data_IF_665619886270
#
_entry.id   IF_665619886270
#
_cell.length_a   1.000
_cell.length_b   1.000
_cell.length_c   1.000
_cell.angle_alpha   90.00
_cell.angle_beta   90.00
_cell.angle_gamma   90.00
#
_symmetry.space_group_name_H-M   'P 1'
#
loop_
_entity.id
_entity.type
_entity.pdbx_description
1 polymer ?
#
# COMPACT_ATOMS: atom_id res chain seq x y z
N UNK A 1 12.62 -11.89 -23.60
CA UNK A 1 12.44 -12.42 -22.02
C UNK A 1 11.41 -11.75 -21.46
N UNK A 2 10.42 -12.46 -21.30
CA UNK A 2 9.07 -11.81 -20.30
C UNK A 2 9.28 -10.41 -19.85
N UNK A 3 7.93 -9.51 -20.80
CA UNK A 3 7.02 -8.83 -19.79
C UNK A 3 6.52 -9.13 -18.42
N UNK A 4 7.41 -8.60 -17.59
CA UNK A 4 7.00 -8.96 -15.87
C UNK A 4 6.39 -8.06 -16.39
N UNK A 5 4.72 -7.38 -15.69
CA UNK A 5 4.06 -7.05 -15.23
C UNK A 5 4.97 -6.57 -13.90
N UNK A 6 5.36 -5.11 -13.65
CA UNK A 6 5.80 -4.71 -12.79
C UNK A 6 4.74 -4.42 -12.04
N UNK A 7 4.25 -5.01 -11.64
CA UNK A 7 3.49 -4.99 -9.73
C UNK A 7 4.55 -4.16 -9.29
N UNK A 8 4.21 -2.75 -9.19
CA UNK A 8 4.95 -2.09 -8.39
C UNK A 8 5.39 -2.54 -7.15
N UNK A 9 6.66 -3.10 -6.95
CA UNK A 9 7.45 -3.68 -5.88
C UNK A 9 7.08 -3.24 -4.80
N UNK A 10 6.16 -3.62 -4.11
CA UNK A 10 5.17 -3.40 -2.68
C UNK A 10 6.00 -3.24 -1.69
N UNK A 11 6.53 -2.50 -0.80
CA UNK A 11 7.84 -2.45 -0.02
C UNK A 11 7.15 -3.60 1.09
N UNK A 12 8.39 -4.67 1.29
CA UNK A 12 7.47 -5.74 2.66
C UNK A 12 7.04 -5.05 3.64
N UNK A 13 7.56 -3.72 3.99
CA UNK A 13 6.98 -2.83 4.80
C UNK A 13 5.66 -2.34 5.01
N UNK A 14 5.50 -1.98 3.56
CA UNK A 14 4.00 -1.71 3.26
C UNK A 14 2.93 -2.94 3.53
N UNK A 15 3.65 -3.99 2.80
CA UNK A 15 2.95 -5.45 2.64
C UNK A 15 2.33 -5.60 4.30
N UNK A 16 3.55 -5.72 5.13
CA UNK A 16 3.49 -6.25 6.66
C UNK A 16 2.73 -5.14 7.35
N UNK A 17 2.77 -4.31 7.22
CA UNK A 17 1.72 -3.08 7.92
C UNK A 17 0.33 -3.27 7.70
N UNK A 18 -0.02 -3.28 6.60
CA UNK A 18 -1.23 -3.39 6.01
C UNK A 18 -2.13 -5.19 6.17
N UNK A 19 -1.26 -6.16 5.86
CA UNK A 19 -1.58 -6.91 6.46
C UNK A 19 -2.12 -7.35 7.67
N UNK A 20 -0.87 -6.44 8.46
CA UNK A 20 -1.60 -6.05 10.27
C UNK A 20 -2.33 -5.17 10.33
N UNK A 21 -3.47 -5.05 9.75
CA UNK A 21 -4.37 -3.92 10.00
C UNK A 21 -5.38 -4.04 8.87
N UNK A 22 -6.61 -4.92 9.50
CA UNK A 22 -7.66 -6.15 8.53
C UNK A 22 -8.60 -5.02 8.09
N UNK A 23 -9.06 -3.71 8.63
CA UNK A 23 -9.69 -2.91 8.28
C UNK A 23 -9.03 -2.28 6.95
N UNK A 24 -7.73 -1.72 7.06
CA UNK A 24 -7.38 -1.27 6.26
C UNK A 24 -6.72 -2.24 4.91
N UNK A 25 -6.60 -3.24 4.87
CA UNK A 25 -6.60 -4.40 4.30
C UNK A 25 -7.73 -4.56 3.36
N UNK A 26 -9.29 -4.76 4.25
CA UNK A 26 -10.41 -4.50 3.66
C UNK A 26 -10.48 -3.30 2.65
N UNK A 27 -10.36 -2.16 2.93
CA UNK A 27 -10.72 -1.03 2.32
C UNK A 27 -9.54 -1.01 1.50
N UNK A 28 -8.26 -1.63 1.12
CA UNK A 28 -7.44 -1.18 0.26
C UNK A 28 -7.69 -2.31 -0.95
N UNK A 29 -8.78 -3.33 -0.68
CA UNK A 29 -9.19 -4.22 -1.12
C UNK A 29 -9.79 -3.96 -2.12
N UNK A 30 -11.12 -2.76 -1.40
CA UNK A 30 -12.22 -2.59 -2.35
C UNK A 30 -11.70 -0.95 -3.05
N UNK A 31 -10.40 -0.74 -3.24
CA UNK A 31 -10.54 0.63 -3.81
C UNK A 31 -10.37 0.16 -5.61
N UNK A 32 -10.46 1.17 -6.17
CA UNK A 32 -9.94 1.03 -7.89
C UNK A 32 -8.34 1.06 -8.00
N UNK A 33 -8.33 0.65 -9.14
CA UNK A 33 -6.67 0.23 -9.97
C UNK A 33 -5.46 1.78 -9.58
N UNK A 34 -6.65 2.75 -9.46
CA UNK A 34 -6.07 4.18 -9.66
C UNK A 34 -5.91 4.76 -8.18
N UNK A 35 -6.63 4.25 -6.99
CA UNK A 35 -6.50 4.91 -5.90
C UNK A 35 -5.43 3.53 -5.35
N UNK A 36 -5.73 2.17 -5.68
CA UNK A 36 -4.33 1.60 -5.47
C UNK A 36 -2.97 2.19 -5.48
N UNK A 37 -3.07 2.37 -6.91
CA UNK A 37 -1.76 3.42 -7.36
C UNK A 37 -1.38 4.59 -6.80
N UNK A 38 -2.17 5.17 -6.29
CA UNK A 38 -1.53 6.28 -5.38
C UNK A 38 -1.15 6.06 -4.16
N UNK A 39 -1.77 4.89 -3.19
CA UNK A 39 -1.18 4.50 -1.94
C UNK A 39 -0.37 3.84 -2.40
N UNK A 40 0.23 3.34 -3.32
CA UNK A 40 1.22 2.28 -3.59
C UNK A 40 2.68 3.71 -4.23
N UNK A 41 2.51 4.42 -4.87
CA UNK A 41 3.31 5.48 -4.84
C UNK A 41 3.70 6.56 -3.48
N UNK A 42 2.37 6.47 -2.64
CA UNK A 42 2.84 7.19 -1.40
C UNK A 42 3.79 6.17 -0.90
N UNK A 43 3.56 4.74 -0.27
CA UNK A 43 3.93 4.11 0.01
C UNK A 43 6.05 3.30 -0.77
N UNK A 44 5.58 4.05 -1.81
CA UNK A 44 7.09 3.89 -2.12
C UNK A 44 7.77 4.97 -2.10
N UNK A 45 7.60 6.36 -2.00
CA UNK A 45 8.16 7.93 -1.73
C UNK A 45 8.26 7.33 -0.37
N UNK A 46 8.08 7.13 0.81
CA UNK A 46 7.76 7.19 2.04
C UNK A 46 9.48 6.71 2.43
N UNK A 47 10.21 7.46 3.60
CA UNK A 47 11.15 7.33 3.72
C UNK A 47 11.60 6.50 5.70
N UNK A 48 10.71 6.00 5.91
CA UNK A 48 10.14 6.16 7.61
C UNK A 48 9.05 4.78 7.59
N UNK A 49 9.27 4.04 8.37
CA UNK A 49 8.58 2.77 8.79
C UNK A 49 7.28 3.20 9.61
N UNK A 50 7.05 4.75 9.81
CA UNK A 50 6.51 5.62 10.62
C UNK A 50 5.65 6.35 9.57
N UNK A 51 5.31 6.73 8.72
CA UNK A 51 5.43 7.29 7.20
C UNK A 51 4.19 6.23 6.64
N UNK A 52 5.22 5.01 6.48
CA UNK A 52 3.96 3.68 6.16
C UNK A 52 3.08 3.61 6.88
N UNK A 53 3.15 3.53 8.24
CA UNK A 53 2.09 3.43 9.36
C UNK A 53 0.99 4.21 9.29
N UNK A 54 1.85 5.54 9.03
CA UNK A 54 0.33 6.49 8.77
C UNK A 54 -0.21 6.54 7.29
N UNK A 55 0.47 6.34 6.51
CA UNK A 55 -0.09 5.71 4.87
C UNK A 55 -1.41 4.18 5.42
N UNK A 56 -0.43 3.37 6.35
CA UNK A 56 -2.29 2.47 6.23
C UNK A 56 -3.22 2.77 7.06
N UNK A 57 -3.28 3.86 8.13
CA UNK A 57 -3.86 4.28 9.29
C UNK A 57 -5.29 5.10 8.16
N UNK A 58 -4.25 5.84 7.37
CA UNK A 58 -5.28 6.64 6.70
C UNK A 58 -5.92 5.80 5.58
N UNK A 59 -5.29 4.99 5.06
CA UNK A 59 -6.27 3.85 4.04
C UNK A 59 -7.50 2.87 5.06
N UNK A 60 -7.47 3.29 6.18
CA UNK A 60 -8.05 2.16 7.05
C UNK A 60 -9.12 3.70 7.52
N UNK A 61 -9.19 4.63 7.45
CA UNK A 61 -9.89 5.39 7.74
C UNK A 61 -11.31 6.43 6.46
N UNK A 62 -10.79 5.95 5.34
CA UNK A 62 -11.10 6.06 4.30
C UNK A 62 -12.70 5.22 3.94
#
# INVERSE_FOLDING_TARGET
MKQQSEEPAMSMSFCYTLGGNARALEKFGAMTEEEKRQVLEAARSARSKEEIRSLVRDVAEL
#
